data_IF_333256275042
#
_entry.id   IF_333256275042
#
_cell.length_a   1.000
_cell.length_b   1.000
_cell.length_c   1.000
_cell.angle_alpha   90.00
_cell.angle_beta   90.00
_cell.angle_gamma   90.00
#
_symmetry.space_group_name_H-M   'P 1'
#
loop_
_entity.id
_entity.type
_entity.pdbx_description
1 polymer ?
#
# COMPACT_ATOMS: atom_id res chain seq x y z
N UNK A 1 -75.41 55.71 -34.60
CA UNK A 1 -74.04 55.04 -35.14
C UNK A 1 -73.30 54.38 -34.01
N UNK A 2 -73.60 53.09 -33.75
CA UNK A 2 -72.52 52.86 -32.39
C UNK A 2 -71.55 52.05 -32.69
N UNK A 3 -70.12 52.33 -32.62
CA UNK A 3 -69.77 51.35 -33.34
C UNK A 3 -68.72 50.63 -31.65
N UNK A 4 -69.09 49.12 -32.25
CA UNK A 4 -68.17 47.91 -31.81
C UNK A 4 -67.23 47.99 -31.12
N UNK A 5 -67.32 47.00 -29.87
CA UNK A 5 -66.06 46.64 -29.21
C UNK A 5 -64.46 45.97 -30.32
N UNK A 6 -63.62 46.46 -29.90
CA UNK A 6 -62.40 45.59 -29.81
C UNK A 6 -61.67 45.14 -29.06
N UNK A 7 -61.96 44.20 -28.19
CA UNK A 7 -60.65 44.27 -26.94
C UNK A 7 -59.95 42.90 -26.96
N UNK A 8 -58.95 42.85 -28.15
CA UNK A 8 -58.09 42.06 -28.16
C UNK A 8 -56.94 41.51 -26.87
N UNK A 9 -57.36 40.09 -26.83
CA UNK A 9 -56.61 39.66 -25.42
C UNK A 9 -55.05 39.43 -25.48
N UNK A 10 -54.05 40.64 -25.34
CA UNK A 10 -52.93 40.40 -25.66
C UNK A 10 -51.93 38.98 -24.83
N UNK A 11 -53.01 39.03 -22.74
CA UNK A 11 -52.43 38.67 -21.54
C UNK A 11 -52.33 36.88 -21.95
N UNK A 12 -53.12 36.44 -23.00
CA UNK A 12 -53.21 34.63 -22.75
C UNK A 12 -52.32 34.33 -23.60
N UNK A 13 -51.85 34.91 -24.83
CA UNK A 13 -50.39 34.52 -25.83
C UNK A 13 -49.13 34.15 -24.39
N UNK A 14 -48.59 35.58 -24.18
CA UNK A 14 -47.55 35.46 -22.85
C UNK A 14 -47.42 34.54 -21.83
N UNK A 15 -48.39 34.38 -21.06
CA UNK A 15 -49.06 33.75 -20.39
C UNK A 15 -49.01 32.04 -21.06
N UNK A 16 -49.12 31.62 -21.56
CA UNK A 16 -48.89 30.54 -22.90
C UNK A 16 -47.53 30.06 -22.87
N UNK A 17 -46.66 31.12 -23.44
CA UNK A 17 -45.27 31.55 -23.46
C UNK A 17 -44.53 31.00 -22.48
N UNK A 18 -44.85 31.70 -21.08
CA UNK A 18 -44.52 31.28 -20.24
C UNK A 18 -44.57 29.92 -19.12
N UNK A 19 -45.34 29.48 -19.59
CA UNK A 19 -45.89 27.89 -19.25
C UNK A 19 -45.59 26.80 -20.37
N UNK A 20 -45.09 27.16 -21.42
CA UNK A 20 -44.16 26.60 -22.27
C UNK A 20 -42.35 26.31 -21.77
N UNK A 21 -42.36 27.74 -21.95
CA UNK A 21 -40.84 27.86 -21.25
C UNK A 21 -40.58 27.22 -19.87
N UNK A 22 -41.66 27.10 -18.71
CA UNK A 22 -40.97 26.33 -17.42
C UNK A 22 -41.74 25.14 -17.64
N UNK A 23 -42.43 23.84 -18.76
CA UNK A 23 -42.36 23.13 -19.04
C UNK A 23 -41.37 22.68 -19.32
N UNK A 24 -40.85 23.35 -20.37
CA UNK A 24 -39.32 23.14 -21.33
C UNK A 24 -38.20 23.20 -20.54
N UNK A 25 -38.00 23.61 -19.56
CA UNK A 25 -37.18 24.11 -17.95
C UNK A 25 -37.09 22.86 -17.22
N UNK A 26 -38.41 22.44 -17.20
CA UNK A 26 -38.36 21.72 -16.23
C UNK A 26 -38.08 20.00 -16.39
N UNK A 27 -38.35 19.94 -18.13
CA UNK A 27 -37.88 18.67 -18.62
C UNK A 27 -36.72 18.40 -18.98
N UNK A 28 -35.97 19.50 -19.33
CA UNK A 28 -34.38 20.35 -19.29
C UNK A 28 -33.64 19.89 -18.21
N UNK A 29 -34.28 19.69 -16.75
CA UNK A 29 -33.59 19.94 -15.71
C UNK A 29 -34.03 18.29 -15.06
N UNK A 30 -34.74 17.69 -15.67
CA UNK A 30 -35.22 16.54 -15.15
C UNK A 30 -34.18 15.53 -16.04
N UNK A 31 -33.78 16.01 -17.76
CA UNK A 31 -33.15 15.34 -18.22
C UNK A 31 -31.55 15.08 -17.66
N UNK A 32 -31.03 16.19 -17.30
CA UNK A 32 -29.84 16.87 -17.19
C UNK A 32 -29.89 15.77 -15.34
N UNK A 33 -30.85 15.44 -14.45
CA UNK A 33 -30.61 15.02 -13.16
C UNK A 33 -31.02 13.61 -13.35
N UNK A 34 -31.62 13.47 -14.66
CA UNK A 34 -31.45 11.86 -15.11
C UNK A 34 -30.07 11.67 -15.41
N UNK A 35 -29.55 12.29 -16.41
CA UNK A 35 -28.22 11.68 -17.27
C UNK A 35 -27.25 11.64 -15.85
N UNK A 36 -27.25 12.56 -14.75
CA UNK A 36 -26.40 12.86 -13.61
C UNK A 36 -26.22 10.87 -12.98
N UNK A 37 -27.18 10.75 -12.53
CA UNK A 37 -27.89 9.93 -11.97
C UNK A 37 -27.51 8.74 -12.64
N UNK A 38 -27.51 8.44 -13.93
CA UNK A 38 -27.47 7.38 -14.54
C UNK A 38 -25.66 7.40 -14.58
N UNK A 39 -25.20 8.33 -14.94
CA UNK A 39 -23.72 8.56 -14.93
C UNK A 39 -22.95 7.99 -13.65
N UNK A 40 -23.61 8.67 -12.75
CA UNK A 40 -23.01 8.07 -10.90
C UNK A 40 -23.79 6.59 -10.53
N UNK A 41 -24.60 5.45 -11.41
CA UNK A 41 -25.19 4.34 -11.40
C UNK A 41 -23.85 3.69 -12.01
N UNK A 42 -23.60 4.03 -13.21
CA UNK A 42 -22.69 2.96 -14.53
C UNK A 42 -21.28 2.80 -13.94
N UNK A 43 -20.53 4.52 -13.06
CA UNK A 43 -19.72 4.28 -12.59
C UNK A 43 -19.21 3.73 -10.95
N UNK A 44 -20.66 3.68 -10.35
CA UNK A 44 -20.88 2.51 -9.45
C UNK A 44 -20.84 1.18 -9.72
N UNK A 45 -21.56 0.93 -10.95
CA UNK A 45 -20.78 -0.34 -11.08
C UNK A 45 -19.67 -0.93 -11.38
N UNK A 46 -19.08 0.06 -12.71
CA UNK A 46 -17.84 -0.33 -13.11
C UNK A 46 -16.99 -0.55 -11.80
N UNK A 47 -16.98 0.23 -10.63
CA UNK A 47 -16.17 0.82 -9.39
C UNK A 47 -16.88 -1.03 -9.06
N UNK A 48 -17.16 -1.81 -9.17
CA UNK A 48 -17.78 -3.32 -8.14
C UNK A 48 -16.75 -4.00 -8.84
N UNK A 49 -16.46 -4.27 -10.22
CA UNK A 49 -15.27 -5.06 -11.32
C UNK A 49 -14.16 -4.34 -11.56
N UNK A 50 -13.45 -3.40 -10.75
CA UNK A 50 -12.32 -2.56 -11.06
C UNK A 50 -11.23 -3.55 -12.47
N UNK A 51 -11.18 -4.72 -11.85
CA UNK A 51 -10.14 -5.55 -12.67
C UNK A 51 -10.47 -7.02 -12.94
N UNK A 52 -9.91 -7.93 -14.44
CA UNK A 52 -9.94 -9.37 -14.50
C UNK A 52 -9.62 -10.11 -13.20
N UNK A 53 -10.55 -10.56 -12.57
CA UNK A 53 -10.12 -11.50 -11.52
C UNK A 53 -9.81 -13.13 -12.71
N UNK A 54 -8.63 -13.42 -12.83
CA UNK A 54 -8.34 -14.94 -13.19
C UNK A 54 -8.19 -16.01 -12.33
N UNK A 55 -8.00 -15.28 -10.90
CA UNK A 55 -7.80 -16.57 -9.80
C UNK A 55 -8.39 -15.83 -9.00
N UNK A 56 -9.04 -16.14 -7.58
CA UNK A 56 -9.60 -15.58 -6.38
C UNK A 56 -8.31 -15.56 -5.18
N UNK A 57 -8.36 -14.09 -5.27
CA UNK A 57 -7.28 -13.96 -4.43
C UNK A 57 -7.83 -13.64 -2.63
N UNK A 58 -7.03 -13.91 -1.45
CA UNK A 58 -7.36 -13.95 -0.63
C UNK A 58 -6.58 -13.53 0.58
N UNK A 59 -6.93 -13.70 1.96
CA UNK A 59 -5.48 -13.42 2.75
C UNK A 59 -4.73 -14.25 3.44
N UNK A 60 -4.83 -15.07 2.39
CA UNK A 60 -3.41 -16.92 3.12
C UNK A 60 -2.62 -16.72 1.41
N UNK A 61 -2.53 -16.01 1.06
CA UNK A 61 -1.85 -15.95 -0.07
C UNK A 61 -1.02 -14.79 -0.49
N UNK A 62 0.43 -15.41 -0.63
CA UNK A 62 0.94 -14.07 -0.25
C UNK A 62 1.66 -13.82 -1.40
N UNK A 63 2.06 -14.69 -2.00
CA UNK A 63 2.76 -14.97 -3.23
C UNK A 63 2.34 -14.17 -4.26
N UNK A 64 3.61 -13.44 -4.67
CA UNK A 64 2.88 -12.17 -5.43
C UNK A 64 3.03 -12.76 -6.89
N UNK A 65 3.59 -13.93 -7.64
CA UNK A 65 3.23 -14.38 -8.71
C UNK A 65 1.82 -15.05 -8.42
N UNK A 66 0.95 -15.28 -7.83
CA UNK A 66 -0.48 -15.19 -8.25
C UNK A 66 -1.00 -14.43 -8.51
N UNK A 67 -1.02 -13.34 -7.77
CA UNK A 67 -1.26 -11.71 -7.42
C UNK A 67 -1.23 -11.51 -9.28
N UNK A 68 -0.13 -11.61 -9.73
CA UNK A 68 0.21 -11.05 -10.94
C UNK A 68 -0.43 -12.09 -12.15
N UNK A 69 -1.24 -12.96 -11.86
CA UNK A 69 -2.11 -13.39 -12.82
C UNK A 69 -3.22 -12.41 -12.87
N UNK A 70 -3.69 -12.07 -11.91
CA UNK A 70 -4.90 -10.61 -11.65
C UNK A 70 -4.14 -9.17 -12.75
N UNK A 71 -3.04 -9.15 -11.97
CA UNK A 71 -1.92 -7.95 -12.30
C UNK A 71 -0.61 -7.60 -12.94
N UNK A 72 -0.83 -8.31 -14.04
CA UNK A 72 0.98 -8.75 -14.96
C UNK A 72 1.59 -7.09 -14.99
N UNK A 73 0.92 -6.15 -15.54
CA UNK A 73 1.67 -4.85 -15.44
C UNK A 73 1.94 -4.43 -13.94
N UNK A 74 1.38 -4.54 -12.47
CA UNK A 74 1.88 -4.11 -11.67
C UNK A 74 3.38 -5.38 -11.17
N UNK A 75 2.66 -6.48 -11.38
CA UNK A 75 3.75 -7.90 -10.78
C UNK A 75 4.81 -7.61 -11.92
N UNK A 76 4.85 -7.04 -13.04
CA UNK A 76 6.26 -6.76 -13.51
C UNK A 76 7.20 -5.83 -13.36
N UNK A 77 5.83 -4.83 -12.88
CA UNK A 77 6.79 -3.62 -11.78
C UNK A 77 7.36 -3.47 -10.69
N UNK A 78 6.96 -4.67 -9.93
CA UNK A 78 7.26 -4.89 -8.81
C UNK A 78 8.64 -6.08 -8.88
N UNK A 79 8.59 -6.76 -9.60
CA UNK A 79 9.84 -7.50 -10.52
C UNK A 79 11.15 -6.86 -10.58
N UNK A 80 10.83 -6.06 -11.31
CA UNK A 80 11.67 -4.45 -11.89
C UNK A 80 12.36 -3.96 -10.63
N UNK A 81 12.17 -4.45 -8.87
CA UNK A 81 12.57 -3.53 -7.99
C UNK A 81 14.06 -4.71 -7.66
N UNK A 82 14.74 -5.81 -8.79
CA UNK A 82 15.70 -6.56 -9.00
C UNK A 82 16.92 -5.41 -9.58
N UNK A 83 16.12 -4.36 -10.23
CA UNK A 83 17.48 -3.73 -10.97
C UNK A 83 17.98 -2.34 -10.17
N UNK A 84 19.57 -2.49 -10.47
CA UNK A 84 20.49 -1.90 -9.18
C UNK A 84 21.09 -0.89 -10.10
N UNK A 85 20.74 0.76 -10.11
CA UNK A 85 21.33 2.06 -10.65
C UNK A 85 21.78 2.53 -9.71
N UNK A 86 23.12 2.94 -9.75
CA UNK A 86 24.11 3.93 -9.19
C UNK A 86 23.38 5.66 -9.87
N UNK A 87 22.89 6.77 -8.90
CA UNK A 87 22.95 7.55 -9.15
C UNK A 87 24.09 8.67 -8.68
N UNK A 88 24.41 10.11 -8.87
CA UNK A 88 25.15 10.48 -8.45
C UNK A 88 25.32 10.77 -6.52
N UNK A 89 23.80 10.81 -5.81
CA UNK A 89 23.92 10.72 -4.22
C UNK A 89 23.25 9.55 -3.88
N UNK A 90 23.03 8.17 -4.44
CA UNK A 90 21.76 7.24 -3.83
C UNK A 90 21.79 6.62 -5.21
N UNK A 91 20.90 5.73 -4.93
CA UNK A 91 20.48 4.58 -6.25
C UNK A 91 21.08 3.05 -5.54
N UNK A 92 21.51 1.95 -5.98
CA UNK A 92 21.90 1.07 -5.68
C UNK A 92 23.06 0.55 -6.91
N UNK A 93 24.28 0.37 -6.62
CA UNK A 93 25.14 -0.26 -6.91
C UNK A 93 25.48 -1.20 -6.98
N UNK A 94 25.06 -2.81 -7.95
CA UNK A 94 25.37 -3.83 -8.08
C UNK A 94 27.22 -4.03 -7.98
N UNK A 95 27.35 -4.75 -6.45
CA UNK A 95 28.60 -4.59 -6.35
C UNK A 95 28.95 -6.38 -6.36
N UNK A 96 30.05 -7.13 -6.98
CA UNK A 96 30.44 -8.64 -6.77
C UNK A 96 30.96 -8.56 -5.59
N UNK A 97 30.19 -9.81 -4.59
CA UNK A 97 30.86 -9.95 -3.48
C UNK A 97 31.66 -11.86 -3.67
N UNK A 98 32.03 -11.79 -3.21
CA UNK A 98 32.50 -13.61 -2.94
C UNK A 98 31.88 -14.21 -2.01
N UNK A 99 30.80 -15.18 -2.51
CA UNK A 99 30.03 -16.19 -1.60
C UNK A 99 31.41 -16.26 -0.01
N UNK A 100 30.74 -16.65 1.24
CA UNK A 100 30.54 -17.54 2.28
C UNK A 100 29.84 -18.36 2.66
N UNK A 101 30.15 -19.03 3.70
CA UNK A 101 29.62 -20.31 4.14
C UNK A 101 28.36 -18.97 5.06
N UNK A 102 28.72 -17.85 5.13
CA UNK A 102 27.42 -17.30 5.98
C UNK A 102 26.96 -16.61 4.97
N UNK A 103 26.93 -16.19 3.84
CA UNK A 103 26.66 -15.04 2.71
C UNK A 103 26.96 -15.60 1.38
N UNK A 104 26.09 -16.47 1.36
CA UNK A 104 26.12 -17.79 -0.11
C UNK A 104 25.78 -16.05 -1.68
N UNK A 105 24.92 -14.88 -1.46
CA UNK A 105 24.87 -14.11 -2.41
C UNK A 105 26.38 -13.83 -3.21
N UNK A 106 26.32 -13.48 -4.57
CA UNK A 106 27.02 -13.08 -5.47
C UNK A 106 27.21 -11.51 -6.07
N UNK A 107 26.45 -11.28 -5.67
CA UNK A 107 26.31 -9.62 -5.64
C UNK A 107 25.28 -9.25 -4.29
N UNK A 108 25.92 -7.84 -4.18
CA UNK A 108 25.61 -7.08 -2.70
C UNK A 108 25.56 -5.59 -2.94
N UNK A 109 24.75 -4.88 -2.41
CA UNK A 109 24.68 -3.40 -2.40
C UNK A 109 26.27 -2.68 -1.55
N UNK A 110 26.92 -1.62 -1.53
CA UNK A 110 28.05 -0.92 -1.12
C UNK A 110 27.90 -1.14 0.43
N UNK A 111 28.89 -1.22 0.60
CA UNK A 111 29.45 -1.08 2.17
C UNK A 111 29.39 0.25 2.88
N UNK A 112 28.52 0.42 3.46
CA UNK A 112 28.56 2.18 4.26
C UNK A 112 29.80 2.32 5.31
N UNK A 113 30.40 0.75 6.38
CA UNK A 113 31.45 0.82 6.77
C UNK A 113 32.51 1.10 6.07
N UNK A 114 32.45 0.58 4.77
CA UNK A 114 34.12 0.86 3.81
C UNK A 114 34.18 2.31 3.57
N UNK A 115 32.79 2.68 3.54
CA UNK A 115 32.98 4.31 2.79
C UNK A 115 33.09 5.00 3.87
N UNK A 116 32.85 4.84 5.29
CA UNK A 116 32.89 5.72 6.23
C UNK A 116 33.79 4.91 7.49
N UNK A 117 35.02 4.50 7.87
CA UNK A 117 35.42 3.72 8.79
C UNK A 117 34.78 3.90 9.96
N UNK A 118 34.71 5.50 10.72
CA UNK A 118 34.15 5.86 11.91
C UNK A 118 33.02 5.59 11.90
N UNK A 119 31.86 4.91 11.51
CA UNK A 119 30.57 4.07 11.67
C UNK A 119 31.14 2.95 12.27
N UNK A 120 32.15 2.05 11.96
CA UNK A 120 32.95 0.93 12.86
C UNK A 120 33.10 1.53 14.70
N UNK A 121 33.57 2.54 14.38
CA UNK A 121 34.11 2.66 16.22
C UNK A 121 32.61 3.56 16.51
N UNK A 122 32.08 4.79 15.80
CA UNK A 122 30.73 4.64 16.59
C UNK A 122 29.61 4.32 17.36
N UNK A 123 29.49 2.62 16.27
CA UNK A 123 29.28 1.82 17.05
C UNK A 123 29.52 0.13 17.42
N UNK A 124 30.85 0.45 18.09
CA UNK A 124 31.60 -0.20 18.71
C UNK A 124 30.61 -1.14 19.75
N UNK A 125 31.05 -2.09 19.86
CA UNK A 125 29.72 -3.14 20.62
C UNK A 125 28.33 -3.39 19.97
N UNK A 126 27.96 -2.97 18.72
CA UNK A 126 26.92 -2.60 18.37
C UNK A 126 26.71 -3.71 16.91
N UNK A 127 26.07 -4.68 17.02
CA UNK A 127 25.62 -5.19 15.45
C UNK A 127 25.57 -4.38 14.09
N UNK A 128 25.59 -3.22 14.25
CA UNK A 128 25.85 -2.25 13.10
C UNK A 128 27.22 -2.12 12.84
N UNK A 129 28.29 -2.06 13.57
CA UNK A 129 29.50 -2.07 13.21
C UNK A 129 29.89 -3.52 12.51
N UNK A 130 29.11 -4.84 12.09
CA UNK A 130 29.58 -5.76 11.79
C UNK A 130 29.42 -5.71 9.89
N UNK A 131 28.14 -5.13 10.10
CA UNK A 131 27.44 -4.66 8.24
C UNK A 131 26.90 -3.96 8.49
N UNK A 132 26.58 -3.04 7.51
CA UNK A 132 25.65 -1.91 7.23
C UNK A 132 25.85 -1.17 5.73
N UNK A 133 24.50 -1.65 4.79
CA UNK A 133 25.11 -1.18 3.47
C UNK A 133 23.93 -0.49 2.96
N UNK A 134 24.33 0.08 1.40
CA UNK A 134 23.29 0.86 0.62
C UNK A 134 21.95 -0.06 0.87
N UNK A 135 20.99 0.86 0.86
CA UNK A 135 19.58 -0.09 0.75
C UNK A 135 19.76 0.10 -1.03
N UNK A 136 18.99 -1.48 -1.03
CA UNK A 136 18.65 -1.67 -2.49
C UNK A 136 16.68 -1.83 -2.97
N UNK A 137 16.36 -2.45 -3.88
CA UNK A 137 15.11 -2.44 -4.25
C UNK A 137 14.58 -3.16 -3.58
N UNK A 138 13.24 -3.53 -2.79
CA UNK A 138 12.13 -4.77 -2.51
C UNK A 138 12.47 -5.98 -2.41
N UNK A 139 12.63 -6.18 -3.81
CA UNK A 139 13.36 -7.74 -3.88
C UNK A 139 14.29 -8.64 -3.27
N UNK A 140 14.58 -7.38 -3.06
CA UNK A 140 15.94 -8.02 -1.97
C UNK A 140 16.20 -8.14 -0.47
N UNK A 141 15.06 -7.42 -0.20
CA UNK A 141 15.14 -6.87 1.79
C UNK A 141 15.28 -7.92 2.72
N UNK A 142 14.48 -9.05 2.05
CA UNK A 142 14.58 -10.17 2.84
C UNK A 142 15.92 -11.28 3.05
N UNK A 143 16.70 -11.25 2.25
CA UNK A 143 17.87 -12.22 1.71
C UNK A 143 19.01 -11.33 2.56
N UNK A 144 18.44 -9.56 1.96
CA UNK A 144 19.72 -8.72 3.00
C UNK A 144 19.48 -8.74 4.51
N UNK A 145 19.04 -8.63 5.34
CA UNK A 145 18.52 -9.04 6.28
C UNK A 145 18.72 -10.32 6.62
N UNK A 146 18.57 -11.40 6.03
CA UNK A 146 18.66 -13.12 6.62
C UNK A 146 20.57 -13.40 6.16
N UNK A 147 21.15 -12.59 5.52
CA UNK A 147 22.69 -12.61 5.21
C UNK A 147 23.84 -11.54 5.44
N UNK A 148 22.62 -10.33 5.90
CA UNK A 148 23.60 -9.39 7.06
C UNK A 148 24.67 -9.85 8.14
N UNK A 149 25.94 -9.39 7.99
CA UNK A 149 26.58 -9.52 9.18
C UNK A 149 26.04 -9.48 10.54
N UNK A 150 25.03 -8.40 10.62
CA UNK A 150 24.14 -8.11 11.52
C UNK A 150 23.46 -9.44 12.35
N UNK A 151 23.12 -10.62 11.97
CA UNK A 151 22.68 -11.53 12.39
C UNK A 151 23.30 -12.79 12.86
N UNK A 152 24.49 -12.51 12.31
CA UNK A 152 26.32 -13.03 12.59
C UNK A 152 26.74 -12.58 14.14
N UNK A 153 26.28 -11.48 14.21
CA UNK A 153 26.56 -10.25 15.12
C UNK A 153 26.30 -10.68 16.86
N UNK A 154 25.35 -11.09 16.43
CA UNK A 154 24.40 -11.33 17.90
C UNK A 154 23.16 -12.15 17.32
N UNK A 155 22.50 -12.64 18.05
CA UNK A 155 20.52 -13.21 17.87
C UNK A 155 20.45 -12.16 17.80
N UNK A 156 19.46 -11.99 16.41
CA UNK A 156 18.20 -10.58 16.57
C UNK A 156 16.61 -11.43 17.22
N UNK A 157 16.25 -10.72 16.83
CA UNK A 157 14.48 -11.37 17.95
C UNK A 157 13.75 -11.12 15.90
N UNK A 158 12.72 -11.56 15.81
CA UNK A 158 11.87 -11.93 14.53
C UNK A 158 11.07 -11.15 14.28
N UNK A 159 11.31 -10.16 15.51
CA UNK A 159 10.79 -8.49 14.83
C UNK A 159 11.09 -8.00 13.64
N UNK A 160 12.39 -8.54 13.54
CA UNK A 160 13.17 -8.02 12.14
C UNK A 160 12.42 -8.02 10.73
N UNK A 161 11.76 -9.75 10.95
CA UNK A 161 10.86 -9.34 9.41
C UNK A 161 10.33 -8.73 9.22
N UNK A 162 9.22 -7.93 10.38
CA UNK A 162 8.24 -7.19 10.12
C UNK A 162 8.29 -5.71 9.35
N UNK A 163 9.36 -5.62 8.50
CA UNK A 163 9.47 -4.72 7.80
C UNK A 163 10.47 -5.09 6.49
N UNK A 164 10.98 -6.61 6.42
CA UNK A 164 11.54 -7.53 5.38
C UNK A 164 10.96 -8.77 4.95
N UNK A 165 9.55 -8.70 5.18
CA UNK A 165 9.25 -10.40 4.46
C UNK A 165 7.42 -9.54 4.45
N UNK A 166 7.19 -10.67 3.89
CA UNK A 166 5.11 -10.82 3.88
C UNK A 166 4.89 -11.23 5.26
N UNK A 167 4.49 -10.38 6.02
CA UNK A 167 3.77 -11.39 7.40
C UNK A 167 2.76 -11.62 7.22
N UNK A 168 1.40 -10.66 6.39
CA UNK A 168 0.11 -11.22 6.52
C UNK A 168 -0.48 -12.43 7.00
N UNK A 169 0.46 -13.08 6.21
CA UNK A 169 0.25 -14.74 6.72
C UNK A 169 0.26 -15.43 7.50
N UNK A 170 1.75 -14.70 8.02
CA UNK A 170 2.82 -15.35 8.73
C UNK A 170 1.69 -14.84 10.18
N UNK A 171 1.26 -13.82 10.39
CA UNK A 171 0.39 -13.14 11.71
C UNK A 171 -0.71 -13.92 11.81
N UNK A 172 -1.73 -13.91 11.00
CA UNK A 172 -2.74 -14.16 10.27
C UNK A 172 -2.52 -15.71 11.35
N UNK A 173 -1.69 -16.77 10.77
CA UNK A 173 -1.42 -17.92 11.10
C UNK A 173 -1.55 -17.93 12.64
N UNK A 174 0.23 -17.15 13.54
CA UNK A 174 0.40 -17.30 14.87
C UNK A 174 -0.56 -16.80 16.24
N UNK A 175 -1.46 -15.44 15.26
CA UNK A 175 -2.16 -15.29 16.05
C UNK A 175 -3.68 -16.01 15.60
N UNK A 176 -4.22 -16.98 15.12
CA UNK A 176 -5.04 -17.43 14.69
C UNK A 176 -6.25 -16.07 14.14
N UNK A 177 -6.20 -15.38 13.22
CA UNK A 177 -6.47 -14.12 12.74
C UNK A 177 -6.35 -12.65 12.82
N UNK A 178 -5.68 -13.04 14.20
CA UNK A 178 -5.34 -11.57 14.99
C UNK A 178 -3.83 -11.08 14.39
N UNK A 179 -3.41 -10.38 13.46
CA UNK A 179 -2.39 -9.82 13.29
C UNK A 179 -1.27 -9.53 14.52
N UNK A 180 -2.09 -8.60 15.46
CA UNK A 180 -1.47 -8.36 16.67
C UNK A 180 -0.83 -9.37 17.44
N UNK A 181 -1.53 -10.48 17.77
CA UNK A 181 -0.97 -11.52 17.90
C UNK A 181 -0.45 -12.70 17.60
N UNK A 182 -0.26 -12.32 16.26
CA UNK A 182 0.81 -13.16 15.56
C UNK A 182 2.00 -12.23 15.52
N UNK A 183 2.20 -10.85 15.44
CA UNK A 183 3.39 -9.77 15.77
C UNK A 183 3.63 -9.99 16.84
N UNK A 184 3.24 -10.08 17.98
CA UNK A 184 3.91 -10.47 19.32
C UNK A 184 4.51 -11.89 19.31
N UNK A 185 3.26 -12.94 18.78
CA UNK A 185 4.60 -14.16 19.23
C UNK A 185 5.74 -14.22 17.97
N UNK A 186 6.05 -13.43 16.39
CA UNK A 186 7.03 -13.71 16.32
C UNK A 186 8.14 -12.78 16.65
N UNK A 187 7.86 -12.04 17.42
CA UNK A 187 8.37 -10.88 18.10
C UNK A 187 9.65 -11.73 19.13
N UNK A 188 8.83 -12.47 19.94
CA UNK A 188 9.56 -13.26 20.97
C UNK A 188 10.19 -14.75 20.52
N UNK A 189 10.21 -14.98 18.87
CA UNK A 189 11.23 -16.03 18.62
C UNK A 189 12.67 -15.43 18.18
N UNK A 190 13.72 -16.00 18.04
CA UNK A 190 14.80 -15.45 17.36
C UNK A 190 14.84 -15.58 16.03
N UNK A 191 15.33 -14.86 15.37
CA UNK A 191 14.83 -14.05 13.96
C UNK A 191 15.03 -15.65 12.82
N UNK A 192 16.11 -16.38 12.72
CA UNK A 192 16.27 -17.56 12.27
C UNK A 192 15.64 -18.91 12.58
N UNK A 193 14.65 -18.74 13.74
CA UNK A 193 13.72 -19.15 13.42
C UNK A 193 12.27 -18.69 13.25
N UNK A 194 11.98 -17.97 13.13
CA UNK A 194 11.07 -16.50 12.46
C UNK A 194 11.14 -16.61 11.33
N UNK A 195 12.29 -16.95 10.40
CA UNK A 195 12.65 -16.47 8.90
C UNK A 195 12.21 -17.57 8.22
N UNK A 196 11.87 -18.85 8.67
CA UNK A 196 11.46 -19.94 8.34
C UNK A 196 10.06 -20.36 8.17
N UNK A 197 9.00 -19.10 9.05
CA UNK A 197 8.06 -19.13 8.58
C UNK A 197 7.50 -18.37 7.25
N UNK A 198 8.59 -17.77 6.86
CA UNK A 198 8.01 -15.95 5.73
C UNK A 198 8.95 -17.06 4.49
N UNK A 199 8.35 -16.66 2.90
CA UNK A 199 9.15 -17.50 2.11
C UNK A 199 9.23 -15.67 0.78
N UNK A 200 8.83 -14.97 1.28
CA UNK A 200 8.77 -13.64 0.14
C UNK A 200 8.80 -12.50 0.77
N UNK A 201 9.60 -11.43 0.37
CA UNK A 201 10.08 -10.23 0.93
C UNK A 201 8.76 -9.45 0.75
N UNK A 202 8.48 -8.26 0.86
CA UNK A 202 7.53 -7.54 1.11
C UNK A 202 6.60 -7.76 -0.39
N UNK A 203 5.32 -8.26 -0.09
CA UNK A 203 4.37 -8.55 -1.52
C UNK A 203 3.26 -7.72 -1.07
N UNK A 204 2.45 -8.48 -2.68
CA UNK A 204 1.16 -7.32 -2.92
C UNK A 204 0.28 -7.12 -1.59
N UNK A 205 0.26 -8.47 -0.95
CA UNK A 205 -0.73 -8.42 0.32
C UNK A 205 -0.44 -7.93 1.14
N UNK A 206 0.83 -6.77 1.55
CA UNK A 206 1.28 -6.43 2.77
C UNK A 206 0.45 -4.62 2.20
N UNK A 207 -0.05 -4.46 1.12
CA UNK A 207 -0.20 -3.32 1.07
C UNK A 207 -1.73 -2.93 0.77
N UNK A 208 -2.38 -3.93 -0.03
CA UNK A 208 -3.63 -4.49 -0.71
C UNK A 208 -4.49 -5.24 -0.13
N UNK A 209 -5.59 -4.92 -0.42
CA UNK A 209 -6.70 -6.02 0.11
C UNK A 209 -6.89 -6.90 -0.95
N UNK A 210 -7.35 -8.13 -0.77
CA UNK A 210 -7.50 -8.74 -2.08
C UNK A 210 -8.62 -9.14 -2.51
N UNK A 211 -10.03 -8.77 -2.20
CA UNK A 211 -11.02 -8.48 -2.44
C UNK A 211 -11.07 -7.34 -3.22
N UNK A 212 -10.48 -6.29 -2.70
CA UNK A 212 -11.53 -4.89 -3.14
C UNK A 212 -10.08 -4.21 -4.02
N UNK A 213 -8.74 -4.63 -4.07
CA UNK A 213 -7.56 -4.05 -3.99
C UNK A 213 -7.21 -2.38 -3.18
N UNK A 214 -8.03 -2.00 -3.01
CA UNK A 214 -7.90 -1.15 -1.68
C UNK A 214 -6.58 -1.12 -0.88
N UNK A 215 -5.97 0.15 -0.91
CA UNK A 215 -4.74 -0.13 -0.08
C UNK A 215 -5.21 -0.34 1.69
N UNK A 216 -4.39 -0.89 2.21
CA UNK A 216 -4.38 -1.55 3.41
C UNK A 216 -3.36 -1.36 4.59
N UNK A 217 -3.24 -0.81 5.75
CA UNK A 217 -2.33 -1.17 6.69
C UNK A 217 -2.15 -2.43 7.57
N UNK A 218 -1.25 -3.15 7.21
CA UNK A 218 -0.84 -4.56 7.79
C UNK A 218 -0.20 -5.02 8.87
N UNK A 219 0.63 -3.58 9.17
CA UNK A 219 1.85 -3.82 10.00
C UNK A 219 1.03 -3.06 11.38
N UNK A 220 1.33 -3.81 12.62
CA UNK A 220 0.18 -3.78 13.98
C UNK A 220 0.79 -2.76 14.22
N UNK A 221 2.70 -2.50 14.25
CA UNK A 221 3.16 -1.16 14.95
C UNK A 221 2.78 0.27 14.49
N UNK A 222 2.70 0.03 13.31
CA UNK A 222 2.20 1.38 12.45
C UNK A 222 0.59 1.62 12.86
N UNK A 223 0.00 1.10 12.96
CA UNK A 223 -1.44 0.92 13.39
C UNK A 223 -1.59 1.41 14.96
N UNK A 224 -0.58 1.21 15.10
CA UNK A 224 -0.65 1.72 16.85
C UNK A 224 -0.35 2.71 17.12
N UNK A 225 0.96 3.59 16.53
CA UNK A 225 1.53 4.64 16.22
C UNK A 225 0.53 5.61 15.89
N UNK A 226 -0.20 5.34 15.04
CA UNK A 226 -1.22 6.24 14.52
C UNK A 226 -2.34 6.70 15.10
N UNK A 227 -2.72 5.40 15.87
CA UNK A 227 -3.69 5.24 17.09
C UNK A 227 -3.17 6.54 17.90
N UNK A 228 -2.43 6.37 18.72
CA UNK A 228 -1.44 7.20 19.66
C UNK A 228 -1.54 8.34 19.20
N UNK A 229 -1.39 8.58 17.81
CA UNK A 229 -1.18 10.35 17.20
C UNK A 229 -2.18 10.78 17.12
N UNK A 230 -3.34 10.25 16.85
CA UNK A 230 -4.10 10.92 16.12
C UNK A 230 -5.15 10.76 17.18
N UNK A 231 -5.30 9.80 18.73
CA UNK A 231 -5.39 10.31 19.91
C UNK A 231 -4.70 11.60 20.99
N UNK A 232 -3.49 11.99 20.55
CA UNK A 232 -3.07 13.13 21.11
C UNK A 232 -3.15 14.30 20.11
N UNK A 233 -4.05 14.46 19.16
CA UNK A 233 -4.71 14.92 18.16
C UNK A 233 -6.73 15.67 18.54
N UNK A 234 -7.12 14.59 19.45
CA UNK A 234 -8.25 14.33 19.89
C UNK A 234 -9.32 13.28 19.01
N UNK A 235 -8.38 12.61 18.31
CA UNK A 235 -9.30 11.57 17.83
C UNK A 235 -9.11 10.26 18.07
N UNK A 236 -9.80 9.85 19.10
CA UNK A 236 -9.93 8.48 19.73
C UNK A 236 -10.12 7.44 19.18
N UNK A 237 -9.54 6.22 18.92
CA UNK A 237 -10.09 4.88 18.60
C UNK A 237 -9.70 5.19 17.34
N UNK A 238 -8.88 5.66 16.69
CA UNK A 238 -8.74 5.96 15.49
C UNK A 238 -7.66 4.64 14.57
N UNK A 239 -8.73 3.89 13.72
CA UNK A 239 -8.69 2.94 12.46
C UNK A 239 -8.23 3.64 11.44
N UNK A 240 -6.84 3.55 11.20
CA UNK A 240 -6.19 3.56 9.52
C UNK A 240 -6.86 3.42 8.84
N UNK A 241 -6.80 1.78 8.66
CA UNK A 241 -8.06 1.55 7.20
C UNK A 241 -9.14 1.76 7.30
N UNK A 242 -10.29 2.45 8.21
CA UNK A 242 -11.55 2.69 8.33
C UNK A 242 -11.48 4.15 7.61
N UNK A 243 -10.30 5.39 8.31
CA UNK A 243 -10.36 6.41 8.24
C UNK A 243 -9.59 7.18 7.50
N UNK A 244 -8.52 6.99 7.55
CA UNK A 244 -7.16 7.56 6.58
C UNK A 244 -7.82 7.63 5.35
N UNK A 245 -7.40 9.21 4.41
CA UNK A 245 -7.71 9.36 3.52
C UNK A 245 -7.04 8.35 2.43
N UNK A 246 -7.51 8.13 1.20
CA UNK A 246 -6.74 8.28 0.06
C UNK A 246 -5.20 8.37 -0.34
N UNK A 247 -5.30 9.52 -0.20
CA UNK A 247 -4.24 10.41 0.02
C UNK A 247 -3.21 9.73 1.13
N UNK A 248 -3.59 10.32 2.27
CA UNK A 248 -2.92 9.86 3.68
C UNK A 248 -2.50 8.33 3.25
N UNK A 249 -3.54 7.30 2.73
CA UNK A 249 -3.00 5.56 2.67
C UNK A 249 -1.64 5.78 1.41
N UNK A 250 -1.97 6.62 0.35
CA UNK A 250 -0.68 6.73 -0.45
C UNK A 250 1.07 6.48 0.34
N UNK A 251 0.67 7.66 1.31
CA UNK A 251 2.23 7.81 2.73
C UNK A 251 2.20 6.54 3.15
N UNK A 252 1.31 6.35 3.95
CA UNK A 252 1.05 5.42 4.70
C UNK A 252 1.37 3.54 4.46
N UNK A 253 0.99 3.43 3.56
CA UNK A 253 1.83 2.24 2.93
C UNK A 253 3.38 2.08 3.16
N UNK A 254 3.90 2.72 2.59
CA UNK A 254 5.10 3.07 2.95
C UNK A 254 6.17 3.79 3.90
N UNK A 255 5.40 4.47 5.16
CA UNK A 255 5.39 4.39 6.58
C UNK A 255 5.26 3.18 7.03
N UNK A 256 4.54 2.34 7.21
CA UNK A 256 4.84 0.98 7.58
C UNK A 256 6.22 0.59 7.96
N UNK A 257 7.07 0.77 7.45
CA UNK A 257 8.42 0.34 7.28
C UNK A 257 9.78 1.44 7.35
#
# INVERSE_FOLDING_TARGET
MASNSDLHPEGASRYRKLLFATIALAALAAIAITALLVNIFEHKQEAKNPFYRVVELNDTIDDPAIWGKNFPLQYDLYLRTVDMQRTRYGGSEALPHSPTEGDPRTVVSRSKLEQDSRLKEMWAGYSFSKDYREKRGHAYMLDDQTFTGRQQAAPQPGTCLNCHASMVVTYNKLGDGDIFKGFEAVNHMPYMEARKLVKHPVACIDCHDPGSMQLRITRPAFIEGMRALKASQGTKDYNVNKQATRQEMRSYVCGQC
#
